data_IF_349456839595
#
_entry.id   IF_349456839595
#
_cell.length_a   1.000
_cell.length_b   1.000
_cell.length_c   1.000
_cell.angle_alpha   90.00
_cell.angle_beta   90.00
_cell.angle_gamma   90.00
#
_symmetry.space_group_name_H-M   'P 1'
#
loop_
_entity.id
_entity.type
_entity.pdbx_description
1 polymer ?
#
# COMPACT_ATOMS: atom_id res chain seq x y z
N UNK A 1 -34.37 -64.43 20.90
CA UNK A 1 -33.13 -64.13 20.04
C UNK A 1 -33.82 -62.44 20.17
N UNK A 2 -32.14 -61.68 21.09
CA UNK A 2 -32.98 -60.53 21.40
C UNK A 2 -31.21 -59.66 20.50
N UNK A 3 -31.45 -58.94 19.18
CA UNK A 3 -30.74 -58.22 18.75
C UNK A 3 -30.11 -56.91 19.62
N UNK A 4 -29.02 -56.54 19.45
CA UNK A 4 -28.17 -55.53 20.53
C UNK A 4 -27.71 -55.05 19.08
N UNK A 5 -28.59 -53.96 19.28
CA UNK A 5 -28.42 -52.72 17.99
C UNK A 5 -27.71 -51.15 18.64
N UNK A 6 -26.79 -51.29 19.44
CA UNK A 6 -26.26 -50.08 20.76
C UNK A 6 -25.05 -49.20 20.13
N UNK A 7 -24.39 -49.87 19.51
CA UNK A 7 -22.86 -49.74 19.98
C UNK A 7 -22.06 -48.76 18.72
N UNK A 8 -22.68 -48.33 17.36
CA UNK A 8 -21.88 -47.70 16.52
C UNK A 8 -22.00 -46.01 16.20
N UNK A 9 -23.36 -45.86 16.92
CA UNK A 9 -24.13 -44.63 16.65
C UNK A 9 -23.34 -43.47 17.43
N UNK A 10 -22.63 -43.50 19.15
CA UNK A 10 -22.19 -43.03 19.91
C UNK A 10 -20.43 -42.29 19.68
N UNK A 11 -20.03 -43.65 18.37
CA UNK A 11 -18.96 -42.77 17.91
C UNK A 11 -18.64 -42.12 17.08
N UNK A 12 -19.77 -42.04 16.39
CA UNK A 12 -19.81 -40.82 14.60
C UNK A 12 -20.60 -39.54 15.62
N UNK A 13 -21.09 -39.23 16.64
CA UNK A 13 -21.92 -38.28 16.83
C UNK A 13 -20.47 -37.74 17.80
N UNK A 14 -20.08 -38.51 18.79
CA UNK A 14 -18.70 -37.88 19.34
C UNK A 14 -17.56 -37.33 18.22
N UNK A 15 -17.57 -38.14 17.26
CA UNK A 15 -16.50 -37.36 16.20
C UNK A 15 -16.64 -36.48 15.42
N UNK A 16 -17.93 -36.55 15.32
CA UNK A 16 -18.46 -35.09 14.60
C UNK A 16 -17.99 -33.94 14.75
N UNK A 17 -18.67 -33.75 16.63
CA UNK A 17 -18.62 -33.10 17.54
C UNK A 17 -17.40 -32.40 17.89
N UNK A 18 -16.06 -33.62 17.66
CA UNK A 18 -14.64 -33.17 18.42
C UNK A 18 -14.13 -32.62 17.21
N UNK A 19 -14.45 -32.94 15.89
CA UNK A 19 -13.73 -32.62 14.53
C UNK A 19 -14.33 -31.06 14.23
N UNK A 20 -15.40 -30.61 14.67
CA UNK A 20 -16.58 -29.32 14.43
C UNK A 20 -15.65 -28.70 15.21
N UNK A 21 -15.36 -28.78 16.69
CA UNK A 21 -14.71 -28.12 18.08
C UNK A 21 -13.56 -27.86 17.29
N UNK A 22 -12.46 -28.97 16.98
CA UNK A 22 -11.21 -28.30 16.80
C UNK A 22 -10.76 -27.93 15.32
N UNK A 23 -12.06 -28.06 14.35
CA UNK A 23 -12.14 -27.18 12.87
C UNK A 23 -12.59 -25.98 13.42
N UNK A 24 -13.52 -25.48 14.76
CA UNK A 24 -13.87 -24.09 15.09
C UNK A 24 -12.40 -23.08 15.40
N UNK A 25 -11.94 -24.04 16.36
CA UNK A 25 -10.70 -23.09 17.56
C UNK A 25 -9.56 -23.60 16.43
N UNK A 26 -9.23 -24.31 15.61
CA UNK A 26 -8.16 -23.77 14.41
C UNK A 26 -8.42 -22.40 13.49
N UNK A 27 -10.08 -21.96 13.01
CA UNK A 27 -10.65 -21.13 12.36
C UNK A 27 -10.26 -19.85 13.41
N UNK A 28 -10.79 -19.82 14.59
CA UNK A 28 -10.71 -18.64 15.47
C UNK A 28 -9.34 -17.94 15.39
N UNK A 29 -8.60 -18.88 15.25
CA UNK A 29 -6.53 -18.48 15.51
C UNK A 29 -5.83 -17.95 14.29
N UNK A 30 -6.56 -18.20 13.56
CA UNK A 30 -5.89 -17.42 12.46
C UNK A 30 -6.64 -15.69 12.50
N UNK A 31 -6.10 -15.02 13.29
CA UNK A 31 -6.11 -13.56 13.29
C UNK A 31 -5.54 -13.32 11.83
N UNK A 32 -6.47 -12.49 10.86
CA UNK A 32 -5.68 -11.87 9.51
C UNK A 32 -4.47 -11.41 10.07
N UNK A 33 -3.37 -11.51 9.68
CA UNK A 33 -1.79 -10.72 9.92
C UNK A 33 -2.28 -9.22 9.50
N UNK A 34 -1.53 -8.57 10.17
CA UNK A 34 -1.89 -7.18 10.43
C UNK A 34 -1.41 -6.86 9.06
N UNK A 35 -2.44 -6.28 8.38
CA UNK A 35 -2.21 -5.79 7.23
C UNK A 35 -1.37 -4.79 6.98
N UNK A 36 -0.12 -4.27 5.81
CA UNK A 36 0.81 -3.47 6.31
C UNK A 36 -0.33 -2.12 5.62
N UNK A 37 -0.63 -1.32 7.03
CA UNK A 37 -1.43 -0.12 6.78
C UNK A 37 -0.53 0.64 6.31
N UNK A 38 -0.84 1.59 5.43
CA UNK A 38 -0.33 2.45 4.65
C UNK A 38 -0.24 3.91 5.47
N UNK A 39 0.68 4.26 5.90
CA UNK A 39 0.64 6.01 6.72
C UNK A 39 0.05 7.04 5.72
N UNK A 40 -1.32 7.13 5.73
CA UNK A 40 -1.56 8.16 5.41
C UNK A 40 -1.32 9.33 5.85
N UNK A 41 -0.51 10.18 5.52
CA UNK A 41 -0.07 11.14 5.94
C UNK A 41 -1.04 12.07 5.49
N UNK A 42 -1.87 12.98 6.45
CA UNK A 42 -2.72 13.72 5.95
C UNK A 42 -2.25 15.50 5.49
N UNK A 43 -2.35 15.31 4.22
CA UNK A 43 -2.21 17.08 3.94
C UNK A 43 -3.77 17.37 4.19
N UNK A 44 -3.53 18.39 5.53
CA UNK A 44 -4.74 19.59 5.80
C UNK A 44 -4.99 20.40 4.58
N UNK A 45 -4.16 20.99 3.57
CA UNK A 45 -4.06 22.02 3.12
C UNK A 45 -3.54 22.36 1.66
N UNK A 46 -3.81 21.22 1.19
CA UNK A 46 -3.97 21.10 -0.24
C UNK A 46 -4.97 22.27 -1.37
N UNK A 47 -4.29 23.45 -1.37
CA UNK A 47 -5.89 23.96 -2.23
C UNK A 47 -5.76 23.65 -4.02
N UNK A 48 -6.79 23.19 -4.37
CA UNK A 48 -6.88 22.68 -5.61
C UNK A 48 -6.81 24.11 -6.38
N UNK A 49 -6.64 25.00 -6.58
CA UNK A 49 -6.25 26.26 -7.29
C UNK A 49 -5.08 26.17 -7.74
N UNK A 50 -3.47 25.29 -7.23
CA UNK A 50 -2.48 25.46 -7.54
C UNK A 50 -2.32 24.58 -8.58
N UNK A 51 -3.11 24.07 -8.86
CA UNK A 51 -3.04 22.54 -10.04
C UNK A 51 -3.42 23.66 -11.68
N UNK A 52 -2.53 23.81 -12.21
CA UNK A 52 -2.88 24.27 -13.61
C UNK A 52 -3.57 23.47 -14.27
N UNK A 53 -4.21 24.48 -15.20
CA UNK A 53 -5.47 23.73 -16.22
C UNK A 53 -4.78 23.46 -17.81
N UNK A 54 -5.02 22.32 -17.90
CA UNK A 54 -4.68 21.77 -19.13
C UNK A 54 -3.01 20.73 -19.14
N UNK A 55 -2.23 20.85 -17.99
CA UNK A 55 -1.48 20.01 -18.58
C UNK A 55 -0.89 18.58 -17.72
N UNK A 56 -0.26 17.79 -18.44
CA UNK A 56 0.35 16.24 -17.79
C UNK A 56 0.26 15.67 -16.46
N UNK A 57 -0.47 15.21 -16.25
CA UNK A 57 -0.68 14.35 -14.85
C UNK A 57 0.23 13.08 -14.37
N UNK A 58 0.85 12.62 -13.75
CA UNK A 58 1.47 11.25 -13.41
C UNK A 58 1.46 11.56 -11.93
N UNK A 59 2.28 10.14 -11.41
CA UNK A 59 2.96 9.81 -9.84
C UNK A 59 3.99 8.95 -10.38
N UNK A 60 5.11 9.49 -9.32
CA UNK A 60 6.21 9.03 -8.72
C UNK A 60 6.16 8.38 -7.89
N UNK A 61 7.11 7.08 -8.24
CA UNK A 61 7.33 6.16 -6.68
C UNK A 61 8.69 5.91 -6.56
N UNK A 62 8.93 6.65 -5.47
CA UNK A 62 9.91 6.50 -4.94
C UNK A 62 10.90 5.28 -4.20
N UNK A 63 11.25 4.27 -4.58
CA UNK A 63 11.85 3.29 -3.70
C UNK A 63 13.35 3.69 -3.10
N UNK A 64 13.27 2.93 -2.16
CA UNK A 64 14.49 2.50 -1.13
C UNK A 64 15.22 1.79 -1.60
N UNK A 65 16.89 2.52 -1.95
CA UNK A 65 17.66 1.46 -2.91
C UNK A 65 18.63 1.00 -1.86
N UNK A 66 18.88 1.28 -0.61
CA UNK A 66 19.54 0.71 0.48
C UNK A 66 19.11 -0.71 1.29
N UNK A 67 17.60 -0.76 0.95
CA UNK A 67 17.15 -1.72 1.08
C UNK A 67 17.55 -3.27 0.45
N UNK A 68 18.11 -2.94 -0.59
CA UNK A 68 18.00 -3.84 -1.43
C UNK A 68 17.17 -5.04 -2.06
N UNK A 69 16.00 -4.75 -2.32
CA UNK A 69 14.77 -5.25 -1.93
C UNK A 69 14.65 -6.21 -3.41
N UNK A 70 14.39 -7.91 -3.12
CA UNK A 70 14.29 -8.04 -4.62
C UNK A 70 13.12 -7.60 -5.26
N UNK A 71 13.37 -7.54 -6.88
CA UNK A 71 12.26 -7.32 -8.07
C UNK A 71 10.53 -7.62 -7.53
N UNK A 72 10.09 -8.81 -7.22
CA UNK A 72 8.92 -9.23 -6.71
C UNK A 72 8.82 -8.26 -5.70
N UNK A 73 9.61 -8.25 -4.57
CA UNK A 73 8.97 -7.36 -3.24
C UNK A 73 8.77 -5.68 -3.62
N UNK A 74 9.84 -5.12 -5.08
CA UNK A 74 9.45 -3.88 -5.22
C UNK A 74 8.36 -3.82 -5.78
N UNK A 75 7.96 -4.60 -6.89
CA UNK A 75 6.83 -4.31 -7.84
C UNK A 75 5.59 -4.52 -6.51
N UNK A 76 5.63 -4.99 -6.04
CA UNK A 76 4.42 -5.14 -4.76
C UNK A 76 4.46 -3.96 -3.59
N UNK A 77 5.77 -3.37 -3.27
CA UNK A 77 5.21 -2.36 -2.43
C UNK A 77 5.59 -1.25 -3.39
N UNK A 78 5.39 -0.85 -4.64
CA UNK A 78 5.02 -0.34 -5.59
C UNK A 78 3.68 0.03 -6.02
N UNK A 79 2.84 -1.66 -6.11
CA UNK A 79 1.78 -1.56 -5.73
C UNK A 79 0.60 -0.87 -5.04
N UNK A 80 1.25 -1.35 -3.65
CA UNK A 80 0.71 -0.79 -2.22
C UNK A 80 0.82 0.53 -2.27
N UNK A 81 2.08 1.38 -2.57
CA UNK A 81 1.93 2.57 -2.77
C UNK A 81 0.89 3.61 -3.60
N UNK A 82 0.78 3.05 -5.27
CA UNK A 82 -0.08 2.89 -6.05
C UNK A 82 -1.48 3.09 -5.57
N UNK A 83 -2.19 2.07 -5.33
CA UNK A 83 -2.83 1.86 -4.98
C UNK A 83 -3.71 2.63 -3.44
N UNK A 84 -2.70 2.90 -2.40
CA UNK A 84 -3.08 3.77 -1.48
C UNK A 84 -3.15 5.50 -1.81
N UNK A 85 -2.37 5.41 -2.79
CA UNK A 85 -2.53 7.20 -3.32
C UNK A 85 -3.75 7.13 -4.36
N UNK A 86 -3.88 6.06 -5.21
CA UNK A 86 -5.43 6.17 -5.41
C UNK A 86 -6.65 6.45 -4.91
N UNK A 87 -6.84 5.42 -3.53
CA UNK A 87 -7.48 5.79 -2.31
C UNK A 87 -7.75 7.35 -2.41
N UNK A 88 -6.35 7.58 -1.82
CA UNK A 88 -6.35 8.88 -1.21
C UNK A 88 -6.63 10.33 -2.27
N UNK A 89 -6.80 10.27 -3.02
CA UNK A 89 -7.01 11.01 -4.19
C UNK A 89 -8.06 10.88 -5.11
N UNK A 90 -9.08 9.76 -4.93
CA UNK A 90 -10.34 9.44 -5.11
C UNK A 90 -10.88 10.27 -3.73
N UNK A 91 -10.68 9.73 -2.52
CA UNK A 91 -11.34 10.74 -1.37
C UNK A 91 -11.41 12.09 -1.51
N UNK A 92 -10.45 12.56 -1.95
CA UNK A 92 -9.80 14.26 -1.25
C UNK A 92 -10.17 15.20 -2.69
N UNK A 93 -9.25 14.60 -3.72
CA UNK A 93 -9.85 15.14 -5.13
C UNK A 93 -9.97 14.66 -6.45
N UNK A 94 -11.55 14.44 -6.35
CA UNK A 94 -12.18 12.89 -7.71
C UNK A 94 -11.73 14.14 -8.92
N UNK A 95 -11.69 15.59 -9.02
CA UNK A 95 -11.04 16.17 -10.23
C UNK A 95 -10.06 15.86 -10.59
N UNK A 96 -9.02 15.82 -10.11
CA UNK A 96 -7.65 15.14 -9.95
C UNK A 96 -7.14 14.03 -10.63
N UNK A 97 -7.99 13.11 -9.74
CA UNK A 97 -8.38 11.50 -10.35
C UNK A 97 -8.65 11.46 -11.39
N UNK A 98 -9.90 12.16 -12.21
CA UNK A 98 -10.22 12.48 -13.48
C UNK A 98 -9.31 12.55 -14.27
N UNK A 99 -8.50 14.07 -14.09
CA UNK A 99 -7.70 14.26 -15.29
C UNK A 99 -6.41 13.38 -15.26
N UNK A 100 -6.10 12.67 -14.09
CA UNK A 100 -4.24 11.40 -13.90
C UNK A 100 -5.06 10.66 -14.76
N UNK A 101 -6.59 9.68 -14.21
CA UNK A 101 -7.34 9.10 -15.72
C UNK A 101 -7.33 9.17 -17.18
N UNK A 102 -7.88 10.24 -17.17
CA UNK A 102 -7.27 10.72 -18.62
C UNK A 102 -6.41 10.63 -19.53
N UNK A 103 -4.83 10.97 -18.79
CA UNK A 103 -3.91 11.17 -19.06
C UNK A 103 -3.30 9.31 -19.43
N UNK A 104 -3.91 8.62 -19.17
CA UNK A 104 -3.94 7.03 -18.97
C UNK A 104 -2.75 6.79 -17.47
N UNK A 105 -3.37 7.33 -16.66
CA UNK A 105 -2.85 7.23 -15.17
C UNK A 105 -1.48 6.65 -14.64
N UNK A 106 -0.03 7.88 -15.73
CA UNK A 106 1.12 7.48 -16.03
C UNK A 106 1.72 7.54 -14.25
N UNK A 107 2.91 6.50 -14.66
CA UNK A 107 3.59 6.39 -13.15
C UNK A 107 4.77 6.36 -13.80
N UNK A 108 5.66 7.11 -12.72
CA UNK A 108 7.11 6.88 -12.95
C UNK A 108 8.39 6.07 -11.41
N UNK A 109 8.94 5.14 -12.01
CA UNK A 109 9.78 4.56 -10.66
C UNK A 109 11.03 5.22 -10.76
N UNK A 110 11.28 5.73 -9.27
CA UNK A 110 12.79 6.18 -9.28
C UNK A 110 13.11 5.96 -8.14
N UNK A 111 14.55 6.09 -7.72
CA UNK A 111 15.21 5.60 -6.61
C UNK A 111 15.56 6.45 -5.55
N UNK A 112 15.12 6.54 -4.27
CA UNK A 112 16.19 7.27 -3.08
C UNK A 112 17.12 6.30 -2.50
N UNK A 113 18.03 6.96 -2.42
CA UNK A 113 19.89 6.28 -1.48
C UNK A 113 19.24 5.51 -0.02
N UNK A 114 18.69 6.69 0.32
CA UNK A 114 18.49 5.85 1.65
C UNK A 114 16.76 6.61 2.20
N UNK A 115 16.85 6.36 3.49
CA UNK A 115 15.30 6.65 4.17
C UNK A 115 15.46 8.01 4.48
N UNK A 116 16.76 8.68 4.69
CA UNK A 116 16.70 10.61 5.27
C UNK A 116 16.03 11.27 3.69
N UNK A 117 16.82 11.02 2.96
CA UNK A 117 16.03 11.52 1.29
C UNK A 117 14.67 10.91 1.05
N UNK A 118 14.27 9.91 1.66
CA UNK A 118 12.91 9.51 1.10
C UNK A 118 12.19 10.44 2.35
N UNK A 119 12.07 10.72 3.02
CA UNK A 119 11.51 11.74 4.61
C UNK A 119 11.54 13.15 4.26
N UNK A 120 13.01 13.48 3.40
CA UNK A 120 13.19 14.95 2.71
C UNK A 120 11.88 15.27 1.35
N UNK A 121 12.00 14.15 0.68
CA UNK A 121 10.97 14.12 -0.25
C UNK A 121 9.85 14.69 -0.15
N UNK A 122 9.22 13.79 0.85
CA UNK A 122 7.89 13.82 1.58
C UNK A 122 7.77 14.84 2.02
N UNK A 123 8.63 15.85 2.55
CA UNK A 123 8.73 17.27 3.55
C UNK A 123 8.17 18.20 2.29
N UNK A 124 9.58 18.02 1.31
CA UNK A 124 9.23 19.07 0.18
C UNK A 124 7.56 18.90 -0.73
N UNK A 125 7.70 17.60 -0.79
CA UNK A 125 6.24 17.23 -2.12
C UNK A 125 5.04 17.68 -0.80
N UNK A 126 5.01 18.01 0.43
CA UNK A 126 4.12 17.81 1.23
C UNK A 126 4.23 19.84 0.94
N UNK A 127 4.97 20.44 1.00
CA UNK A 127 5.40 21.81 0.82
C UNK A 127 4.79 22.53 -0.01
N UNK A 128 4.93 21.71 -1.37
CA UNK A 128 4.13 22.17 -2.80
C UNK A 128 2.53 21.88 -2.65
N UNK A 129 1.63 21.46 -1.69
CA UNK A 129 0.86 20.87 -1.64
C UNK A 129 0.49 19.34 -2.61
N UNK A 130 1.57 19.05 -2.72
CA UNK A 130 1.20 17.36 -3.40
C UNK A 130 0.71 16.34 -2.61
N UNK A 131 -0.17 15.25 -3.27
CA UNK A 131 -0.75 14.21 -1.99
C UNK A 131 0.73 12.96 -2.16
N UNK A 132 1.16 12.61 -0.91
CA UNK A 132 1.71 11.75 -0.33
C UNK A 132 1.28 10.36 0.00
N UNK A 133 2.31 9.03 -0.10
CA UNK A 133 1.68 7.84 0.23
C UNK A 133 2.50 7.23 0.71
N UNK A 134 3.03 7.04 1.90
CA UNK A 134 4.38 6.41 2.60
C UNK A 134 4.20 4.66 2.92
N UNK A 135 4.62 3.57 2.58
CA UNK A 135 4.41 2.46 2.29
C UNK A 135 5.11 2.17 3.83
N UNK A 136 4.32 1.42 5.00
CA UNK A 136 5.70 0.80 6.01
C UNK A 136 5.75 -0.70 5.45
N UNK A 137 6.75 -1.62 5.70
CA UNK A 137 6.32 -2.50 5.74
C UNK A 137 6.39 -3.39 6.85
N UNK A 138 5.37 -4.50 6.48
CA UNK A 138 5.05 -5.60 8.22
C UNK A 138 5.64 -5.98 8.57
N UNK A 139 6.78 -7.06 7.84
CA UNK A 139 8.13 -7.45 8.21
C UNK A 139 7.94 -8.92 8.11
N UNK A 140 6.87 -9.35 7.16
CA UNK A 140 6.56 -11.10 6.68
C UNK A 140 8.02 -11.43 5.86
N UNK A 141 9.07 -10.44 5.33
CA UNK A 141 10.15 -10.61 4.57
C UNK A 141 11.10 -10.55 5.00
N UNK A 142 12.36 -10.29 4.26
CA UNK A 142 13.93 -10.24 4.59
C UNK A 142 14.00 -8.65 5.24
N UNK A 143 12.88 -7.54 5.36
CA UNK A 143 12.93 -6.16 5.83
C UNK A 143 12.22 -6.08 7.44
N UNK A 144 13.12 -5.34 7.65
CA UNK A 144 12.67 -5.05 9.50
C UNK A 144 11.15 -4.18 9.44
N UNK A 145 10.27 -5.26 10.70
CA UNK A 145 9.47 -4.64 10.52
C UNK A 145 9.36 -3.12 10.50
N UNK A 146 8.42 -2.54 9.83
CA UNK A 146 8.06 -0.99 9.92
C UNK A 146 8.77 -0.10 8.98
N UNK A 147 10.04 -0.94 8.81
CA UNK A 147 10.86 0.14 7.39
C UNK A 147 9.92 0.41 6.29
N UNK A 148 10.28 1.52 6.59
CA UNK A 148 9.92 2.72 4.77
C UNK A 148 10.40 2.31 3.92
N UNK A 149 9.72 1.57 3.05
CA UNK A 149 10.05 0.92 2.13
C UNK A 149 9.61 1.51 0.38
N UNK A 150 8.71 2.65 -0.21
CA UNK A 150 7.97 3.25 -0.72
C UNK A 150 7.07 4.13 -0.65
N UNK A 151 7.61 5.62 -1.06
CA UNK A 151 6.99 6.98 -0.85
C UNK A 151 5.90 7.35 -2.33
N UNK A 152 4.64 7.51 -2.26
CA UNK A 152 4.03 7.59 -3.93
C UNK A 152 3.97 9.20 -3.73
N UNK A 153 4.00 9.56 -4.99
CA UNK A 153 3.98 11.51 -4.89
C UNK A 153 3.22 11.73 -6.03
N UNK A 154 2.06 12.43 -5.60
CA UNK A 154 1.10 12.69 -6.78
C UNK A 154 0.27 11.43 -6.43
N UNK A 155 -1.12 11.46 -7.71
CA UNK A 155 -1.01 12.06 -8.69
C UNK A 155 -1.21 13.26 -8.58
N UNK A 156 -0.47 13.86 -9.72
CA UNK A 156 -0.78 15.02 -9.62
C UNK A 156 0.23 16.46 -11.17
N UNK A 157 0.49 17.76 -11.65
CA UNK A 157 0.56 18.26 -12.44
C UNK A 157 1.87 17.68 -12.24
N UNK A 158 2.68 17.44 -13.90
CA UNK A 158 3.60 16.51 -14.09
C UNK A 158 4.67 17.75 -13.71
N UNK A 159 5.16 19.06 -14.01
CA UNK A 159 5.71 20.24 -13.44
C UNK A 159 6.23 20.51 -12.22
N UNK A 160 5.20 20.12 -11.45
CA UNK A 160 4.98 20.21 -9.85
C UNK A 160 5.95 19.39 -9.41
N UNK A 161 5.49 18.00 -9.72
CA UNK A 161 6.18 16.82 -9.11
C UNK A 161 7.82 16.49 -9.73
N UNK A 162 7.77 16.97 -10.91
CA UNK A 162 9.34 17.40 -11.26
C UNK A 162 10.18 18.34 -10.56
N UNK A 163 9.42 19.48 -9.97
CA UNK A 163 10.43 20.00 -9.06
C UNK A 163 10.62 19.83 -7.78
N UNK A 164 10.22 18.45 -7.67
CA UNK A 164 10.21 17.74 -6.24
C UNK A 164 10.73 16.48 -6.96
N UNK A 165 11.03 15.81 -7.54
CA UNK A 165 11.65 14.49 -8.16
C UNK A 165 12.48 14.22 -9.24
N UNK A 166 12.63 15.58 -9.78
CA UNK A 166 13.22 15.83 -11.54
C UNK A 166 14.81 14.95 -11.20
N UNK A 167 15.69 15.17 -10.02
CA UNK A 167 16.67 14.96 -9.96
C UNK A 167 16.96 13.24 -9.49
N UNK A 168 16.21 12.68 -9.25
CA UNK A 168 16.11 11.03 -9.00
C UNK A 168 16.13 10.26 -10.12
N UNK A 169 17.34 9.66 -10.20
CA UNK A 169 17.57 8.35 -11.39
C UNK A 169 16.04 7.27 -11.28
N UNK A 170 16.16 7.06 -12.23
CA UNK A 170 15.22 5.76 -12.25
C UNK A 170 15.54 4.75 -11.66
N UNK A 171 14.94 3.82 -11.30
CA UNK A 171 14.98 2.71 -10.47
C UNK A 171 14.97 1.42 -11.36
#
# INVERSE_FOLDING_TARGET
>A
MSLSYGLPCLGVVAGLGCGLFIGWHFRVRSEPAPESQPIVVENSNGDPSVMGEGGEFKMILVVRNDLKMGKGKVAAQCSHAAVSAYKQVKRRHPELLKRWEYCGQPKVVVKAPDEDTLIELLSRAKEVGLLVSLIQDAGRTQISPGSRTVLSIGPGPTDLIDSVTGDLKLY
#
